data_IF_828054501453
#
_entry.id   IF_828054501453
#
_cell.length_a   1.000
_cell.length_b   1.000
_cell.length_c   1.000
_cell.angle_alpha   90.00
_cell.angle_beta   90.00
_cell.angle_gamma   90.00
#
_symmetry.space_group_name_H-M   'P 1'
#
loop_
_entity.id
_entity.type
_entity.pdbx_description
1 polymer ?
#
# COMPACT_ATOMS: atom_id res chain seq x y z
N UNK A 1 -34.01 54.08 32.38
CA UNK A 1 -32.60 53.93 32.49
C UNK A 1 -32.66 51.81 33.81
N UNK A 2 -32.13 51.12 32.70
CA UNK A 2 -32.24 49.96 32.62
C UNK A 2 -31.54 49.18 32.13
N UNK A 3 -30.32 48.50 32.27
CA UNK A 3 -28.72 48.37 30.88
C UNK A 3 -28.96 46.70 31.07
N UNK A 4 -28.45 46.08 30.42
CA UNK A 4 -27.83 44.50 29.83
C UNK A 4 -28.80 43.62 29.60
N UNK A 5 -28.61 42.41 28.90
CA UNK A 5 -27.43 41.64 28.92
C UNK A 5 -27.57 41.03 27.79
N UNK A 6 -26.89 41.14 26.13
CA UNK A 6 -26.75 40.72 25.29
C UNK A 6 -26.70 39.06 24.83
N UNK A 7 -27.17 38.15 24.66
CA UNK A 7 -26.99 36.87 24.37
C UNK A 7 -26.42 36.63 23.47
N UNK A 8 -25.17 36.56 23.59
CA UNK A 8 -23.71 35.85 22.27
C UNK A 8 -24.36 33.92 22.70
N UNK A 9 -25.36 33.77 21.46
CA UNK A 9 -25.38 32.42 21.31
C UNK A 9 -23.46 32.13 21.44
N UNK A 10 -23.13 31.66 22.07
CA UNK A 10 -21.82 30.60 22.08
C UNK A 10 -22.30 29.68 21.03
N UNK A 11 -21.37 29.90 19.65
CA UNK A 11 -21.17 28.41 19.00
C UNK A 11 -20.39 27.85 19.21
N UNK A 12 -21.29 26.44 19.79
CA UNK A 12 -20.25 25.52 20.06
C UNK A 12 -19.46 25.09 18.84
N UNK A 13 -17.61 25.11 19.14
CA UNK A 13 -16.94 25.05 18.92
C UNK A 13 -16.76 23.25 18.86
N UNK A 14 -17.13 22.93 17.71
CA UNK A 14 -17.23 21.72 17.34
C UNK A 14 -15.80 21.30 17.52
N UNK A 15 -15.22 20.04 18.37
CA UNK A 15 -14.44 19.23 18.76
C UNK A 15 -14.05 18.46 17.47
N UNK A 16 -14.12 18.78 16.50
CA UNK A 16 -13.97 18.21 14.97
C UNK A 16 -12.68 17.19 15.11
N UNK A 17 -12.14 16.23 14.99
CA UNK A 17 -11.29 15.26 15.84
C UNK A 17 -10.41 15.83 15.00
N UNK A 18 -9.22 16.06 15.76
CA UNK A 18 -7.89 16.77 14.85
C UNK A 18 -7.22 15.33 13.60
N UNK A 19 -7.23 15.48 12.67
CA UNK A 19 -7.30 14.16 12.07
C UNK A 19 -5.97 14.52 11.43
N UNK A 20 -4.95 13.41 12.74
CA UNK A 20 -3.69 13.36 11.91
C UNK A 20 -3.25 12.47 11.34
N UNK A 21 -2.42 12.52 10.15
CA UNK A 21 -1.97 11.47 9.05
C UNK A 21 -0.91 10.82 10.01
N UNK A 22 -0.77 9.45 9.34
CA UNK A 22 0.69 8.66 9.92
C UNK A 22 1.76 9.19 9.74
N UNK A 23 2.84 9.32 10.57
CA UNK A 23 4.27 9.76 9.62
C UNK A 23 4.79 9.26 8.55
N UNK A 24 5.22 10.28 7.73
CA UNK A 24 5.67 9.85 6.47
C UNK A 24 4.62 9.38 5.22
N UNK A 25 2.99 9.70 5.66
CA UNK A 25 2.38 9.78 5.00
C UNK A 25 2.09 10.81 3.24
N UNK A 26 2.03 10.11 2.59
CA UNK A 26 1.76 10.84 1.03
C UNK A 26 0.87 10.14 0.17
N UNK A 27 0.31 10.39 -0.79
CA UNK A 27 -0.27 9.97 -1.87
C UNK A 27 1.03 9.39 -2.88
N UNK A 28 0.59 8.35 -3.33
CA UNK A 28 1.36 7.40 -4.31
C UNK A 28 0.83 7.98 -5.18
N UNK A 29 -0.36 7.38 -5.76
CA UNK A 29 -1.35 7.65 -6.95
C UNK A 29 -2.70 8.36 -6.67
N UNK A 30 -3.25 9.07 -6.84
CA UNK A 30 -4.23 10.12 -6.99
C UNK A 30 -5.36 9.15 -6.57
N UNK A 31 -6.28 8.91 -5.22
CA UNK A 31 -7.52 8.41 -4.71
C UNK A 31 -7.37 7.11 -4.67
N UNK A 32 -5.92 6.10 -5.35
CA UNK A 32 -5.98 4.92 -5.76
C UNK A 32 -4.81 4.40 -4.35
N UNK A 33 -3.75 4.95 -4.10
CA UNK A 33 -2.50 4.60 -3.48
C UNK A 33 -1.56 5.49 -2.52
N UNK A 34 -1.69 5.07 -1.27
CA UNK A 34 -0.89 6.05 -0.35
C UNK A 34 0.12 5.41 0.31
N UNK A 35 0.79 5.48 0.82
CA UNK A 35 1.71 5.24 1.63
C UNK A 35 2.02 6.42 2.91
N UNK A 36 2.66 5.59 4.01
CA UNK A 36 3.30 5.75 5.02
C UNK A 36 4.01 4.88 5.91
N UNK A 37 4.76 5.76 6.89
CA UNK A 37 5.15 4.90 8.29
C UNK A 37 3.93 4.10 8.90
N UNK A 38 4.13 3.21 10.30
CA UNK A 38 3.20 2.79 10.84
C UNK A 38 2.33 3.34 11.76
N UNK A 39 0.97 3.08 10.96
CA UNK A 39 -0.25 3.64 11.42
C UNK A 39 -0.48 3.61 13.17
N UNK A 40 -0.53 4.88 13.76
CA UNK A 40 -0.79 4.56 15.33
C UNK A 40 -2.59 4.62 15.85
N UNK A 41 -2.99 3.94 17.03
CA UNK A 41 -4.22 4.55 16.99
C UNK A 41 -4.67 5.66 17.01
N UNK A 42 -3.98 6.84 16.94
CA UNK A 42 -4.33 8.08 17.13
C UNK A 42 -4.51 8.87 15.56
N UNK A 43 -3.85 7.78 14.56
CA UNK A 43 -4.26 8.36 13.11
C UNK A 43 -5.42 7.85 12.93
N UNK A 44 -6.02 6.84 13.30
CA UNK A 44 -7.29 6.01 13.47
C UNK A 44 -8.53 6.78 12.21
N UNK A 45 -8.53 7.71 12.82
CA UNK A 45 -9.80 8.67 12.66
C UNK A 45 -9.27 9.21 11.31
N UNK A 46 -8.06 9.77 10.72
CA UNK A 46 -7.73 10.17 9.41
C UNK A 46 -7.62 9.46 8.58
N UNK A 47 -7.26 7.91 9.24
CA UNK A 47 -7.18 6.72 7.93
C UNK A 47 -9.20 6.28 7.38
N UNK A 48 -9.93 6.34 8.69
CA UNK A 48 -11.01 6.63 8.52
C UNK A 48 -11.87 7.05 7.50
N UNK A 49 -11.44 8.41 7.48
CA UNK A 49 -11.68 9.30 6.22
C UNK A 49 -11.34 9.53 4.80
N UNK A 50 -10.02 8.43 4.68
CA UNK A 50 -9.72 7.91 3.25
C UNK A 50 -10.18 6.45 3.00
N UNK A 51 -11.49 6.11 3.50
CA UNK A 51 -12.25 5.01 2.92
C UNK A 51 -11.31 3.68 2.60
N UNK A 52 -10.34 3.39 3.33
CA UNK A 52 -9.23 2.34 2.54
C UNK A 52 -10.40 0.99 2.32
N UNK A 53 -9.81 0.56 1.58
CA UNK A 53 -10.51 -1.21 1.31
C UNK A 53 -9.52 -2.18 1.27
N UNK A 54 -7.81 -1.83 1.87
CA UNK A 54 -6.62 -2.79 1.88
C UNK A 54 -5.74 -2.14 2.82
N UNK A 55 -5.28 -2.84 3.25
CA UNK A 55 -3.49 -2.50 3.96
C UNK A 55 -2.33 -3.21 3.07
N UNK A 56 -1.13 -2.87 2.61
CA UNK A 56 0.05 -3.67 2.45
C UNK A 56 0.91 -3.28 3.57
N UNK A 57 1.45 -4.51 4.30
CA UNK A 57 1.99 -4.11 5.67
C UNK A 57 3.26 -5.04 5.27
N UNK A 58 4.46 -4.16 5.24
CA UNK A 58 6.02 -4.98 4.88
C UNK A 58 6.88 -5.52 5.66
N UNK A 59 6.30 -5.62 6.84
CA UNK A 59 6.98 -6.10 7.83
C UNK A 59 6.61 -7.30 8.59
N UNK A 60 7.83 -8.45 8.91
CA UNK A 60 7.40 -9.99 9.52
C UNK A 60 6.87 -9.63 10.87
N UNK A 61 7.43 -8.83 11.74
CA UNK A 61 6.18 -8.78 12.93
C UNK A 61 4.75 -8.92 13.00
N UNK A 62 4.10 -9.67 13.77
CA UNK A 62 2.72 -9.76 13.95
C UNK A 62 2.13 -8.32 13.76
N UNK A 63 0.95 -7.82 13.18
CA UNK A 63 0.43 -6.99 13.02
C UNK A 63 -0.43 -6.46 14.74
N UNK A 64 -0.63 -5.44 15.12
CA UNK A 64 -0.97 -5.04 16.92
C UNK A 64 -2.58 -5.62 16.90
N UNK A 65 -2.86 -5.90 17.83
CA UNK A 65 -4.40 -6.81 18.04
C UNK A 65 -5.61 -5.11 17.50
N UNK A 66 -5.24 -4.19 18.64
CA UNK A 66 -5.86 -2.52 18.18
C UNK A 66 -5.63 -2.44 16.56
N UNK A 67 -4.57 -2.63 15.88
CA UNK A 67 -5.25 -2.26 14.85
C UNK A 67 -5.37 -2.94 14.01
N UNK A 68 -5.66 -4.29 14.52
CA UNK A 68 -6.52 -5.54 13.85
C UNK A 68 -7.71 -5.51 14.27
N UNK A 69 -8.72 -5.00 15.13
CA UNK A 69 -9.77 -4.70 15.37
C UNK A 69 -10.14 -3.25 14.85
N UNK A 70 -9.19 -2.31 14.31
CA UNK A 70 -9.78 -1.11 13.27
C UNK A 70 -9.63 -1.93 12.13
N UNK A 71 -9.27 -2.55 11.95
CA UNK A 71 -9.22 -3.34 9.97
C UNK A 71 -10.49 -3.82 9.96
N UNK A 72 -11.05 -4.48 11.33
CA UNK A 72 -12.14 -6.23 10.48
C UNK A 72 -13.23 -4.68 10.83
N UNK A 73 -13.32 -3.28 11.98
CA UNK A 73 -14.02 -2.69 12.46
C UNK A 73 -14.82 -2.05 10.71
N UNK A 74 -14.36 -1.68 9.77
CA UNK A 74 -13.79 -1.09 8.74
C UNK A 74 -13.79 -1.65 7.34
N UNK A 75 -13.97 -3.21 7.71
CA UNK A 75 -13.68 -4.18 6.70
C UNK A 75 -12.04 -3.98 5.67
N UNK A 76 -11.31 -3.33 6.33
CA UNK A 76 -10.46 -3.12 5.35
C UNK A 76 -9.12 -4.62 5.60
N UNK A 77 -8.92 -4.83 4.34
CA UNK A 77 -8.10 -6.31 3.98
C UNK A 77 -6.76 -5.84 4.42
N UNK A 78 -6.09 -6.77 5.11
CA UNK A 78 -4.65 -6.48 5.79
C UNK A 78 -4.29 -7.96 4.75
N UNK A 79 -2.94 -7.40 3.84
CA UNK A 79 -2.10 -8.21 3.59
C UNK A 79 -0.30 -8.23 3.62
N UNK A 80 -0.21 -8.83 4.20
CA UNK A 80 1.34 -8.98 5.00
C UNK A 80 2.64 -9.49 4.56
N UNK A 81 3.69 -8.81 3.93
CA UNK A 81 4.71 -9.35 3.25
C UNK A 81 5.85 -8.76 4.33
N UNK A 82 5.94 -10.09 4.85
CA UNK A 82 7.62 -10.07 5.62
C UNK A 82 8.73 -9.94 4.90
N UNK A 83 9.50 -8.54 4.86
CA UNK A 83 10.54 -7.97 4.22
C UNK A 83 11.50 -7.88 5.79
N UNK A 84 12.62 -8.94 5.90
CA UNK A 84 13.38 -7.97 7.04
C UNK A 84 14.13 -6.90 6.88
N UNK A 85 14.18 -6.26 8.34
CA UNK A 85 14.38 -5.11 8.06
C UNK A 85 16.19 -4.61 9.13
N UNK A 86 16.56 -5.83 8.61
CA UNK A 86 18.20 -6.22 8.90
C UNK A 86 19.12 -4.81 8.27
N UNK A 87 20.11 -3.88 8.95
CA UNK A 87 20.65 -3.46 8.34
C UNK A 87 22.32 -4.19 7.82
N UNK A 88 22.10 -5.59 7.86
CA UNK A 88 23.14 -6.54 7.65
C UNK A 88 22.77 -6.32 5.40
N UNK A 89 24.07 -6.06 5.03
CA UNK A 89 24.22 -5.48 3.29
C UNK A 89 23.81 -7.11 2.68
N UNK A 90 23.76 -8.07 3.16
CA UNK A 90 24.29 -9.15 3.30
C UNK A 90 22.46 -9.97 2.50
N UNK A 91 21.54 -9.63 3.44
CA UNK A 91 20.15 -10.21 2.80
C UNK A 91 19.39 -9.00 1.75
N UNK A 92 19.41 -9.37 0.27
CA UNK A 92 18.65 -8.72 -0.35
C UNK A 92 17.34 -8.78 -0.22
N UNK A 93 16.42 -7.38 -0.04
CA UNK A 93 14.78 -7.19 -0.35
C UNK A 93 14.77 -8.71 -1.44
N UNK A 94 13.59 -9.46 -0.50
CA UNK A 94 13.61 -10.44 -1.50
C UNK A 94 12.72 -10.49 -2.96
N UNK A 95 12.79 -10.71 -3.90
CA UNK A 95 12.39 -10.15 -5.49
C UNK A 95 10.89 -10.70 -5.06
N UNK A 96 10.76 -11.85 -4.72
CA UNK A 96 9.65 -12.28 -5.27
C UNK A 96 8.45 -11.77 -4.03
N UNK A 97 9.16 -11.40 -2.79
CA UNK A 97 7.87 -10.74 -1.72
C UNK A 97 7.16 -9.03 -2.39
N UNK A 98 8.53 -8.85 -3.33
CA UNK A 98 8.31 -7.10 -3.78
C UNK A 98 7.38 -7.44 -4.73
N UNK A 99 7.10 -8.55 -5.80
CA UNK A 99 6.62 -8.80 -6.95
C UNK A 99 5.32 -9.44 -6.43
N UNK A 100 5.14 -9.96 -5.51
CA UNK A 100 3.81 -9.91 -4.80
C UNK A 100 2.90 -9.08 -4.38
N UNK A 101 3.76 -8.22 -3.15
CA UNK A 101 3.01 -6.90 -3.09
C UNK A 101 2.69 -6.30 -4.49
N UNK A 102 3.33 -5.80 -5.51
CA UNK A 102 3.06 -5.34 -6.61
C UNK A 102 1.88 -5.78 -6.65
N UNK A 103 1.73 -7.19 -7.10
CA UNK A 103 0.48 -8.00 -8.02
C UNK A 103 -0.91 -7.42 -6.96
N UNK A 104 -0.56 -7.57 -5.45
CA UNK A 104 -1.75 -6.83 -5.29
C UNK A 104 -2.06 -5.15 -5.03
N UNK A 105 -1.04 -4.90 -5.54
CA UNK A 105 -1.20 -3.17 -5.98
C UNK A 105 -1.60 -2.75 -7.23
N UNK A 106 -1.39 -3.29 -8.43
CA UNK A 106 -1.98 -3.19 -9.76
C UNK A 106 -3.48 -4.43 -9.81
N UNK A 107 -3.85 -5.06 -8.59
CA UNK A 107 -5.31 -4.96 -8.43
C UNK A 107 -6.26 -4.00 -7.73
N UNK A 108 -6.86 -3.51 -9.15
CA UNK A 108 -7.80 -2.49 -8.61
C UNK A 108 -9.02 -2.64 -7.48
N UNK A 109 -9.31 -3.78 -7.52
CA UNK A 109 -10.53 -4.26 -6.15
C UNK A 109 -9.47 -4.29 -5.15
N UNK A 110 -8.33 -3.69 -4.82
CA UNK A 110 -7.91 -3.31 -3.58
C UNK A 110 -8.06 -1.61 -3.94
N UNK A 111 -8.44 -1.06 -4.05
CA UNK A 111 -8.09 0.10 -3.86
C UNK A 111 -9.64 1.06 -3.21
N UNK A 112 -9.07 2.03 -2.23
CA UNK A 112 -8.11 2.51 -1.95
C UNK A 112 -6.97 1.39 -1.40
N UNK A 113 -5.81 1.66 -1.36
CA UNK A 113 -4.91 0.95 -0.72
C UNK A 113 -3.89 1.90 -0.10
N UNK A 114 -3.58 1.45 1.26
CA UNK A 114 -2.11 1.87 2.03
C UNK A 114 -1.19 1.17 2.11
N UNK A 115 -0.09 1.19 1.93
CA UNK A 115 1.01 0.54 1.76
C UNK A 115 2.35 1.68 2.97
N UNK A 116 2.50 0.30 4.02
CA UNK A 116 3.26 0.95 4.77
C UNK A 116 4.45 -0.28 5.19
N UNK A 117 5.14 0.11 5.97
CA UNK A 117 6.13 -0.69 6.93
C UNK A 117 6.33 0.39 8.61
N UNK A 118 7.43 -0.08 9.41
CA UNK A 118 7.91 0.73 10.28
C UNK A 118 7.73 2.17 10.35
N UNK A 119 8.70 3.02 9.55
CA UNK A 119 8.90 4.26 8.93
C UNK A 119 8.54 4.70 7.45
N UNK A 120 7.76 4.15 6.53
CA UNK A 120 7.54 4.29 5.61
C UNK A 120 8.51 4.72 4.40
N UNK A 121 10.18 4.50 4.74
CA UNK A 121 11.05 4.54 3.74
C UNK A 121 11.76 3.83 3.16
N UNK A 122 12.22 2.57 3.79
CA UNK A 122 13.14 1.58 2.80
C UNK A 122 12.24 0.60 1.98
N UNK A 123 11.67 -0.25 2.57
CA UNK A 123 10.46 -1.33 2.59
C UNK A 123 9.39 -0.24 1.75
N UNK A 124 8.69 0.24 2.20
CA UNK A 124 7.76 0.88 1.28
C UNK A 124 8.38 1.71 0.10
N UNK A 125 9.54 2.35 0.30
CA UNK A 125 10.03 3.09 -1.03
C UNK A 125 10.31 2.09 -2.00
N UNK A 126 10.92 1.15 -1.65
CA UNK A 126 11.44 0.00 -2.71
C UNK A 126 9.83 -0.54 -3.59
N UNK A 127 8.85 -0.91 -2.93
CA UNK A 127 7.42 -1.01 -3.41
C UNK A 127 7.17 -0.05 -4.41
N UNK A 128 6.98 1.70 -3.65
CA UNK A 128 6.77 2.30 -4.33
C UNK A 128 8.03 2.36 -5.80
N UNK A 129 9.24 2.37 -5.56
CA UNK A 129 10.05 2.68 -6.55
C UNK A 129 9.72 1.76 -7.87
N UNK A 130 9.39 0.41 -7.38
CA UNK A 130 8.77 -0.67 -8.35
C UNK A 130 7.48 -0.86 -9.35
N UNK A 131 6.76 0.12 -8.49
CA UNK A 131 5.39 0.42 -8.82
C UNK A 131 5.87 1.70 -10.24
N UNK A 132 6.63 2.38 -9.46
CA UNK A 132 7.13 4.11 -10.36
C UNK A 132 7.81 3.15 -12.03
N UNK A 133 8.34 1.96 -11.69
CA UNK A 133 9.08 1.23 -12.60
C UNK A 133 7.75 0.42 -13.75
N UNK A 134 7.00 0.19 -13.20
CA UNK A 134 5.72 -0.68 -14.18
C UNK A 134 5.12 0.35 -14.90
N UNK A 135 4.85 1.92 -13.98
CA UNK A 135 4.15 3.04 -14.41
C UNK A 135 5.56 3.79 -16.15
N UNK A 136 6.52 3.06 -16.21
CA UNK A 136 7.46 3.65 -16.80
C UNK A 136 7.83 4.56 -16.94
N UNK A 137 8.42 5.32 -14.96
CA UNK A 137 9.06 6.60 -14.80
C UNK A 137 10.71 6.36 -15.37
N UNK A 138 11.75 6.63 -15.48
CA UNK A 138 13.06 6.75 -15.72
C UNK A 138 13.37 6.73 -14.12
N UNK A 139 14.67 5.84 -14.21
CA UNK A 139 15.32 5.65 -13.17
C UNK A 139 16.04 6.91 -12.33
N UNK A 140 16.39 7.66 -12.67
CA UNK A 140 16.08 8.79 -11.93
C UNK A 140 15.79 9.56 -11.37
N UNK A 141 14.28 9.51 -11.71
CA UNK A 141 13.22 9.92 -10.81
C UNK A 141 12.50 9.01 -10.07
N UNK A 142 12.61 7.91 -9.99
CA UNK A 142 12.12 6.99 -9.05
C UNK A 142 13.55 7.03 -7.58
N UNK A 143 14.32 7.08 -8.13
CA UNK A 143 16.06 7.22 -6.93
C UNK A 143 15.44 8.50 -6.60
N UNK A 144 15.00 9.52 -7.39
CA UNK A 144 15.00 11.16 -6.71
C UNK A 144 14.02 10.97 -5.70
N UNK A 145 12.79 10.38 -5.78
CA UNK A 145 11.42 10.32 -5.43
C UNK A 145 11.89 9.09 -3.90
N UNK A 146 12.65 8.57 -4.34
CA UNK A 146 12.86 7.55 -2.63
C UNK A 146 13.87 8.26 -2.02
N UNK A 147 14.46 9.10 -2.79
CA UNK A 147 15.66 9.86 -1.66
C UNK A 147 15.04 10.77 -1.22
N UNK A 148 13.87 11.56 -1.38
CA UNK A 148 13.35 12.97 -1.22
C UNK A 148 12.46 12.30 0.52
N UNK A 149 12.16 10.82 0.25
CA UNK A 149 11.01 10.21 1.13
C UNK A 149 12.34 9.90 2.72
N UNK A 150 13.24 9.01 2.05
CA UNK A 150 14.02 8.02 2.68
C UNK A 150 15.04 9.58 3.44
N UNK A 151 14.93 10.74 2.91
CA UNK A 151 16.18 11.98 3.35
C UNK A 151 17.64 11.20 4.31
N UNK A 152 18.08 11.52 4.94
CA UNK A 152 19.22 11.10 5.60
C UNK A 152 19.12 9.97 5.90
N UNK A 153 18.61 8.89 5.73
CA UNK A 153 18.07 7.60 5.92
C UNK A 153 17.89 6.51 4.43
N UNK A 154 18.27 7.12 3.47
CA UNK A 154 18.64 6.79 2.00
C UNK A 154 19.81 5.29 2.06
N UNK A 155 19.40 4.47 1.66
CA UNK A 155 20.25 3.28 1.35
C UNK A 155 20.72 2.95 -0.03
N UNK A 156 22.10 2.70 -0.49
CA UNK A 156 22.78 2.34 -1.67
C UNK A 156 22.50 0.59 -2.15
N UNK A 157 22.38 0.02 -1.09
CA UNK A 157 20.97 -1.16 -1.63
C UNK A 157 19.86 -1.10 -2.16
N UNK A 158 19.29 -0.40 -1.31
CA UNK A 158 17.29 -0.08 -2.02
C UNK A 158 17.76 0.67 -3.55
N UNK A 159 18.71 1.60 -3.52
CA UNK A 159 18.80 2.40 -4.89
C UNK A 159 19.73 1.37 -5.82
N UNK A 160 20.55 -0.05 -5.41
CA UNK A 160 20.56 -0.77 -6.30
C UNK A 160 19.57 -1.73 -6.52
N UNK A 161 18.86 -1.95 -5.59
CA UNK A 161 17.70 -2.92 -5.98
C UNK A 161 16.79 -2.54 -6.74
N UNK A 162 16.38 -1.02 -7.12
CA UNK A 162 15.71 -0.50 -7.64
C UNK A 162 16.12 -0.29 -9.26
N UNK A 163 17.28 0.11 -9.24
CA UNK A 163 18.31 -0.50 -10.53
C UNK A 163 18.06 -1.27 -11.66
N UNK A 164 18.06 -2.86 -10.58
CA UNK A 164 18.77 -4.46 -11.08
C UNK A 164 17.14 -4.97 -10.73
N UNK A 165 15.57 -4.40 -10.63
CA UNK A 165 14.69 -4.91 -10.34
C UNK A 165 13.94 -5.00 -11.62
N UNK A 166 13.54 -6.64 -12.15
CA UNK A 166 12.71 -6.25 -13.75
C UNK A 166 11.21 -6.56 -13.84
N UNK A 167 10.79 -5.67 -14.44
CA UNK A 167 9.24 -5.59 -14.45
C UNK A 167 9.09 -6.23 -15.14
N UNK A 168 9.49 -6.59 -16.39
CA UNK A 168 9.33 -7.05 -17.73
C UNK A 168 8.71 -7.89 -17.90
N UNK A 169 8.56 -9.23 -16.73
CA UNK A 169 7.43 -10.45 -16.82
C UNK A 169 6.31 -9.65 -16.50
N UNK A 170 6.30 -9.32 -14.99
CA UNK A 170 4.90 -8.40 -15.30
C UNK A 170 3.87 -7.89 -16.08
N UNK A 171 4.82 -6.87 -16.34
CA UNK A 171 4.45 -6.14 -17.46
C UNK A 171 3.77 -7.06 -18.86
N UNK A 172 4.49 -7.80 -19.28
CA UNK A 172 4.16 -8.82 -20.53
C UNK A 172 2.70 -9.65 -20.07
N UNK A 173 2.65 -10.08 -18.22
CA UNK A 173 1.66 -10.76 -18.26
C UNK A 173 0.20 -9.81 -18.27
N UNK A 174 0.35 -8.16 -17.35
CA UNK A 174 -0.92 -7.36 -17.61
C UNK A 174 -0.93 -7.22 -18.99
N UNK A 175 0.27 -6.91 -20.08
CA UNK A 175 -0.42 -6.68 -21.78
C UNK A 175 -0.74 -7.83 -22.05
N UNK A 176 -0.74 -9.25 -21.39
CA UNK A 176 -1.36 -10.55 -22.35
C UNK A 176 -2.65 -10.31 -22.05
N UNK A 177 -2.55 -10.27 -20.50
CA UNK A 177 -4.30 -10.45 -19.61
C UNK A 177 -5.44 -8.64 -20.82
N UNK A 178 -4.99 -7.90 -20.59
CA UNK A 178 -5.46 -6.66 -21.39
C UNK A 178 -5.90 -6.97 -22.67
N UNK A 179 -4.71 -7.59 -23.54
CA UNK A 179 -4.87 -8.29 -24.94
C UNK A 179 -6.17 -9.12 -24.76
N UNK A 180 -5.90 -10.11 -24.01
CA UNK A 180 -6.99 -10.85 -24.12
C UNK A 180 -8.30 -10.38 -23.83
N UNK A 181 -8.72 -9.31 -22.89
CA UNK A 181 -9.64 -8.87 -22.74
C UNK A 181 -10.27 -7.98 -23.77
N UNK A 182 -9.40 -6.89 -24.43
CA UNK A 182 -9.18 -6.27 -26.03
C UNK A 182 -9.75 -6.61 -26.65
N UNK A 183 -10.22 -8.47 -27.05
CA UNK A 183 -10.27 -9.21 -27.89
C UNK A 183 -9.39 -9.86 -28.61
N UNK A 184 -8.20 -9.10 -28.95
CA UNK A 184 -7.16 -9.79 -29.38
C UNK A 184 -6.50 -11.32 -29.11
N UNK A 185 -7.52 -11.21 -27.78
CA UNK A 185 -6.16 -13.28 -27.43
C UNK A 185 -8.46 -13.85 -27.88
N UNK A 186 -7.92 -14.89 -28.73
CA UNK A 186 -8.77 -16.19 -28.45
C UNK A 186 -9.47 -16.73 -27.05
N UNK A 187 -10.85 -16.67 -27.06
CA UNK A 187 -11.82 -16.94 -26.07
C UNK A 187 -11.42 -17.80 -24.93
N UNK A 188 -11.39 -17.10 -23.73
CA UNK A 188 -11.29 -17.71 -22.78
C UNK A 188 -10.28 -17.77 -21.75
N UNK A 189 -9.94 -17.30 -20.90
CA UNK A 189 -9.92 -17.29 -19.36
C UNK A 189 -9.60 -16.68 -18.02
N UNK A 190 -10.65 -16.80 -16.88
CA UNK A 190 -10.56 -15.56 -15.95
C UNK A 190 -9.16 -15.88 -14.81
N UNK A 191 -8.70 -14.71 -14.77
CA UNK A 191 -7.25 -15.30 -13.66
C UNK A 191 -7.92 -15.25 -12.07
N UNK A 192 -7.39 -16.85 -11.88
CA UNK A 192 -8.11 -17.32 -10.61
C UNK A 192 -6.92 -17.87 -9.86
N UNK A 193 -6.63 -17.20 -8.33
CA UNK A 193 -5.59 -17.48 -7.65
C UNK A 193 -5.75 -18.64 -6.96
N UNK A 194 -3.87 -19.10 -7.00
CA UNK A 194 -3.99 -20.85 -6.36
C UNK A 194 -4.33 -21.33 -5.43
N UNK A 195 -5.63 -20.48 -4.59
CA UNK A 195 -5.83 -20.81 -3.32
C UNK A 195 -8.17 -21.42 -3.62
N UNK A 196 -7.71 -21.54 -4.65
CA UNK A 196 -9.08 -22.44 -5.92
C UNK A 196 -9.22 -23.58 -6.18
N UNK A 197 -7.74 -24.39 -6.31
CA UNK A 197 -7.19 -25.45 -6.77
C UNK A 197 -7.14 -26.72 -5.96
N UNK A 198 -8.38 -26.75 -4.71
CA UNK A 198 -8.40 -27.75 -3.95
C UNK A 198 -9.74 -28.48 -4.25
N UNK A 199 -9.15 -29.73 -5.00
CA UNK A 199 -10.14 -30.44 -5.55
C UNK A 199 -11.43 -31.07 -4.67
N UNK A 200 -12.74 -31.04 -5.41
CA UNK A 200 -14.37 -31.22 -4.68
C UNK A 200 -14.05 -32.70 -5.92
N UNK A 201 -14.27 -33.93 -4.53
CA UNK A 201 -14.17 -35.06 -5.05
C UNK A 201 -15.54 -34.78 -6.11
N UNK A 202 -15.23 -35.48 -7.32
CA UNK A 202 -16.84 -36.09 -8.71
C UNK A 202 -17.43 -37.40 -7.97
N UNK A 203 -18.93 -36.96 -7.20
CA UNK A 203 -19.59 -38.17 -6.99
C UNK A 203 -19.73 -38.87 -8.49
N UNK A 204 -19.44 -40.37 -8.56
CA UNK A 204 -19.64 -41.05 -9.20
C UNK A 204 -21.12 -42.02 -9.22
N UNK A 205 -22.50 -41.38 -10.04
CA UNK A 205 -23.21 -42.79 -9.97
C UNK A 205 -23.61 -44.22 -9.56
#
# INVERSE_FOLDING_TARGET
MGLMVGGEEEAAVGDDPVLAPPPNFSTVEDRCVYRSGFPEPSNFPFLRALNLRSIIYLCPEPYPEENLEFLKAHRIKLFQFGIDGTKEPSVPIPRVTITEALKVLIDVRNHPALIHCKRGKHRTGCVVGCLRKLQNWCLSSILEEYQRIAGTKSRATDMRFLGTYDVSCLRHCLHSIIYQYQGYGSKKRRLLYREESVQKPRIKS
#
